data_IF_025812870967
#
_entry.id   IF_025812870967
#
_cell.length_a   1.000
_cell.length_b   1.000
_cell.length_c   1.000
_cell.angle_alpha   90.00
_cell.angle_beta   90.00
_cell.angle_gamma   90.00
#
_symmetry.space_group_name_H-M   'P 1'
#
loop_
_entity.id
_entity.type
_entity.pdbx_description
1 polymer ?
#
# COMPACT_ATOMS: atom_id res chain seq x y z
N UNK A 1 18.65 21.16 20.77
CA UNK A 1 19.29 21.32 19.76
C UNK A 1 18.58 20.64 18.58
N UNK A 2 19.03 21.81 17.16
CA UNK A 2 18.76 21.23 15.86
C UNK A 2 19.72 20.25 15.73
N UNK A 3 19.98 18.80 15.59
CA UNK A 3 20.95 18.00 14.55
C UNK A 3 21.14 18.65 13.55
N UNK A 4 20.90 19.26 12.91
CA UNK A 4 20.94 19.78 11.40
C UNK A 4 21.79 20.87 11.50
N UNK A 5 22.61 21.17 10.28
CA UNK A 5 23.62 22.34 10.35
C UNK A 5 22.82 23.36 9.55
N UNK A 6 22.95 24.32 8.98
CA UNK A 6 22.70 25.52 7.89
C UNK A 6 22.62 24.70 6.95
N UNK A 7 23.86 24.02 6.68
CA UNK A 7 24.23 23.79 5.53
C UNK A 7 23.86 22.34 4.59
N UNK A 8 23.19 21.64 6.01
CA UNK A 8 22.10 20.66 5.68
C UNK A 8 20.95 20.98 5.37
N UNK A 9 20.20 22.05 6.15
CA UNK A 9 18.78 22.63 5.66
C UNK A 9 18.97 23.23 4.26
N UNK A 10 19.99 23.91 3.52
CA UNK A 10 20.17 24.52 2.10
C UNK A 10 20.21 23.50 1.45
N UNK A 11 20.80 21.96 1.76
CA UNK A 11 20.53 20.81 0.66
C UNK A 11 19.11 20.23 0.72
N UNK A 12 18.65 20.25 2.03
CA UNK A 12 17.31 19.80 1.80
C UNK A 12 16.57 20.94 1.00
N UNK A 13 16.42 21.98 0.87
CA UNK A 13 16.16 22.84 0.55
C UNK A 13 16.63 22.87 -0.88
N UNK A 14 17.03 22.64 -1.65
CA UNK A 14 17.89 22.30 -2.62
C UNK A 14 17.29 21.35 -3.79
N UNK A 15 16.81 20.25 -2.63
CA UNK A 15 16.48 18.59 -3.14
C UNK A 15 14.91 18.90 -3.85
N UNK A 16 14.39 19.70 -3.44
CA UNK A 16 13.30 19.87 -3.36
C UNK A 16 12.17 20.26 -5.06
N UNK A 17 11.33 19.74 -4.85
CA UNK A 17 10.27 18.55 -4.80
C UNK A 17 11.11 16.97 -3.97
N UNK A 18 11.08 17.03 -2.63
CA UNK A 18 11.64 15.66 -1.51
C UNK A 18 10.99 14.29 -2.06
N UNK A 19 11.49 13.21 -1.92
CA UNK A 19 11.06 11.86 -2.48
C UNK A 19 11.73 11.06 -1.56
N UNK A 20 11.52 10.03 -1.30
CA UNK A 20 12.02 9.01 -0.37
C UNK A 20 13.47 8.23 -0.85
N UNK A 21 13.76 8.64 -2.18
CA UNK A 21 15.13 8.16 -2.83
C UNK A 21 15.82 9.43 -1.80
N UNK A 22 15.58 10.64 -2.68
CA UNK A 22 16.44 11.67 -2.42
C UNK A 22 16.85 12.09 -0.75
N UNK A 23 15.54 11.74 -0.20
CA UNK A 23 15.41 11.96 1.66
C UNK A 23 16.34 10.71 1.92
N UNK A 24 16.53 9.54 1.75
CA UNK A 24 17.78 8.26 1.75
C UNK A 24 19.16 8.57 1.80
N UNK A 25 19.25 9.36 0.21
CA UNK A 25 20.63 9.83 -0.37
C UNK A 25 21.30 11.19 0.77
N UNK A 26 20.13 11.64 1.11
CA UNK A 26 20.52 12.88 2.05
C UNK A 26 21.16 12.80 3.54
N UNK A 27 20.22 11.60 3.94
CA UNK A 27 20.20 11.10 4.85
C UNK A 27 21.46 10.02 4.87
N UNK A 28 21.98 9.54 4.17
CA UNK A 28 23.55 8.57 4.12
C UNK A 28 24.53 10.09 4.03
N UNK A 29 24.28 10.76 3.63
CA UNK A 29 25.35 11.78 3.72
C UNK A 29 25.31 12.42 4.85
N UNK A 30 24.36 13.02 5.22
CA UNK A 30 24.30 13.16 6.71
C UNK A 30 24.42 12.10 7.78
N UNK A 31 24.96 11.33 7.73
CA UNK A 31 24.62 10.45 8.43
C UNK A 31 23.29 10.06 10.02
N UNK A 32 22.04 10.50 9.30
CA UNK A 32 21.36 10.54 9.81
C UNK A 32 20.32 9.57 9.65
N UNK A 33 18.46 9.25 10.19
CA UNK A 33 17.88 8.71 9.21
C UNK A 33 17.00 9.45 8.58
N UNK A 34 16.70 8.72 7.37
CA UNK A 34 15.91 9.22 5.98
C UNK A 34 14.58 9.50 6.93
N UNK A 35 14.05 9.07 7.96
CA UNK A 35 12.63 10.00 8.32
C UNK A 35 13.14 10.47 9.24
N UNK A 36 14.28 11.20 9.42
CA UNK A 36 14.29 12.38 10.40
C UNK A 36 14.60 13.67 9.62
N UNK A 37 15.21 13.22 8.26
CA UNK A 37 15.38 14.32 6.75
C UNK A 37 14.14 14.51 6.34
N UNK A 38 12.77 13.48 6.40
CA UNK A 38 11.56 13.78 5.64
C UNK A 38 10.78 14.70 7.08
N UNK A 39 11.01 14.54 8.35
CA UNK A 39 10.38 15.02 9.32
C UNK A 39 11.10 16.79 9.27
N UNK A 40 12.21 17.14 8.71
CA UNK A 40 12.50 18.45 8.93
C UNK A 40 12.83 19.13 7.81
N UNK A 41 12.71 17.98 6.32
CA UNK A 41 11.65 19.01 5.55
C UNK A 41 10.66 19.38 5.36
N UNK A 42 9.87 18.86 5.94
CA UNK A 42 8.13 19.05 6.42
C UNK A 42 8.36 20.40 7.14
N UNK A 43 9.06 20.24 8.31
CA UNK A 43 8.93 21.65 8.80
C UNK A 43 9.61 22.95 7.96
N UNK A 44 10.37 22.85 7.33
CA UNK A 44 10.91 23.68 6.46
C UNK A 44 9.68 24.14 5.05
N UNK A 45 8.99 23.58 5.31
CA UNK A 45 7.88 23.24 3.92
C UNK A 45 8.54 22.88 2.51
N UNK A 46 9.12 22.27 2.99
CA UNK A 46 9.67 21.89 1.87
C UNK A 46 8.85 20.32 1.56
N UNK A 47 8.80 20.44 -0.20
CA UNK A 47 7.48 19.47 -0.34
C UNK A 47 8.20 18.48 -0.42
N UNK A 48 7.52 17.25 -0.28
CA UNK A 48 7.32 16.04 -0.18
C UNK A 48 6.60 14.93 -0.99
N UNK A 49 6.98 14.67 -2.27
CA UNK A 49 6.09 13.58 -2.53
C UNK A 49 6.88 12.14 -2.52
N UNK A 50 5.40 11.38 -1.68
CA UNK A 50 5.45 9.83 -1.57
C UNK A 50 5.91 9.24 -2.60
N UNK A 51 6.52 7.90 -2.72
CA UNK A 51 6.63 6.86 -3.78
C UNK A 51 4.76 6.60 -4.21
N UNK A 52 4.45 6.60 -4.80
CA UNK A 52 3.21 5.63 -5.57
C UNK A 52 3.34 4.19 -4.79
N UNK A 53 2.49 3.96 -3.89
CA UNK A 53 2.06 2.69 -3.35
C UNK A 53 1.95 1.64 -5.10
N UNK A 54 2.45 0.78 -5.31
CA UNK A 54 2.36 0.20 -6.29
C UNK A 54 1.67 -0.49 -5.84
N UNK A 55 0.32 -0.81 -6.56
CA UNK A 55 -0.50 -2.00 -6.24
C UNK A 55 0.13 -2.98 -5.94
N UNK A 56 -0.17 -3.76 -4.64
CA UNK A 56 0.31 -4.71 -4.45
C UNK A 56 -0.05 -5.80 -6.28
N UNK A 57 1.26 -6.89 -6.46
CA UNK A 57 1.35 -7.67 -7.32
C UNK A 57 0.23 -8.68 -7.48
N UNK A 58 -0.51 -8.95 -8.12
CA UNK A 58 -1.88 -9.99 -8.43
C UNK A 58 -2.24 -10.70 -7.09
N UNK A 59 -3.12 -10.71 -6.63
CA UNK A 59 -3.36 -11.52 -5.22
C UNK A 59 -3.18 -12.83 -5.60
N UNK A 60 -2.30 -13.64 -4.64
CA UNK A 60 -1.23 -14.88 -4.99
C UNK A 60 -2.62 -16.27 -4.60
N UNK A 61 -4.00 -16.18 -5.38
CA UNK A 61 -4.53 -17.36 -4.83
C UNK A 61 -5.97 -16.83 -5.57
N UNK A 62 -7.12 -17.94 -5.37
CA UNK A 62 -8.34 -17.33 -6.29
C UNK A 62 -9.33 -16.28 -5.98
N UNK A 63 -9.88 -15.83 -7.07
CA UNK A 63 -11.01 -14.70 -6.71
C UNK A 63 -12.02 -14.62 -5.97
N UNK A 64 -12.14 -13.89 -5.25
CA UNK A 64 -13.89 -13.88 -4.77
C UNK A 64 -14.83 -15.00 -5.74
N UNK A 65 -14.90 -14.52 -7.03
CA UNK A 65 -15.72 -14.55 -8.31
C UNK A 65 -15.59 -16.19 -8.53
N UNK A 66 -14.19 -16.88 -8.85
CA UNK A 66 -13.61 -18.18 -8.58
C UNK A 66 -14.11 -19.05 -7.72
N UNK A 67 -14.16 -18.40 -6.72
CA UNK A 67 -14.18 -19.63 -5.08
C UNK A 67 -15.65 -19.26 -5.38
N UNK A 68 -16.95 -18.42 -5.74
CA UNK A 68 -18.08 -18.41 -5.89
C UNK A 68 -18.63 -19.81 -6.93
N UNK A 69 -17.98 -19.59 -7.88
CA UNK A 69 -17.91 -20.50 -9.18
C UNK A 69 -17.41 -21.27 -8.72
N UNK A 70 -16.75 -21.34 -8.42
CA UNK A 70 -16.34 -23.24 -7.97
C UNK A 70 -17.42 -23.77 -6.76
N UNK A 71 -17.84 -23.45 -5.75
CA UNK A 71 -18.83 -23.71 -5.27
C UNK A 71 -20.13 -24.19 -5.46
N UNK A 72 -20.11 -23.13 -6.41
CA UNK A 72 -21.62 -23.13 -7.67
C UNK A 72 -21.54 -24.71 -8.53
N UNK A 73 -20.35 -24.86 -8.67
CA UNK A 73 -19.83 -26.15 -9.67
C UNK A 73 -20.27 -27.20 -8.73
N UNK A 74 -19.39 -27.15 -7.61
CA UNK A 74 -19.63 -28.45 -6.41
C UNK A 74 -21.16 -28.42 -5.87
N UNK A 75 -21.58 -27.73 -5.98
CA UNK A 75 -23.56 -28.08 -5.37
C UNK A 75 -24.16 -28.31 -6.75
N UNK A 76 -24.14 -27.95 -7.57
CA UNK A 76 -24.89 -28.10 -8.99
C UNK A 76 -25.58 -26.73 -9.18
N UNK A 77 -25.67 -25.96 -7.99
CA UNK A 77 -26.36 -24.31 -8.69
C UNK A 77 -26.49 -23.81 -9.92
N UNK A 78 -27.25 -22.98 -9.94
CA UNK A 78 -27.36 -22.30 -11.16
C UNK A 78 -26.07 -21.22 -11.29
N UNK A 79 -25.79 -21.24 -13.03
CA UNK A 79 -24.13 -20.55 -13.45
C UNK A 79 -24.97 -19.12 -13.35
N UNK A 80 -24.29 -17.85 -12.58
CA UNK A 80 -24.86 -16.61 -12.66
C UNK A 80 -23.75 -16.10 -11.86
N UNK A 81 -23.27 -14.45 -12.21
CA UNK A 81 -22.32 -13.87 -11.27
C UNK A 81 -22.80 -13.29 -10.12
N UNK A 82 -22.35 -12.72 -9.10
CA UNK A 82 -22.73 -12.20 -8.36
C UNK A 82 -23.01 -12.60 -6.98
N UNK A 83 -23.27 -12.37 -5.57
CA UNK A 83 -23.51 -13.16 -4.12
C UNK A 83 -24.29 -14.34 -4.44
N UNK A 84 -24.74 -15.19 -3.81
CA UNK A 84 -25.27 -15.96 -3.77
C UNK A 84 -26.80 -15.53 -2.89
N UNK A 85 -27.80 -16.15 -3.49
CA UNK A 85 -29.11 -15.74 -2.89
C UNK A 85 -29.32 -16.55 -1.74
N UNK A 86 -30.25 -16.02 -0.58
CA UNK A 86 -30.97 -16.82 0.50
C UNK A 86 -30.85 -18.33 -0.12
N UNK A 87 -31.66 -18.36 -1.38
CA UNK A 87 -31.68 -19.85 -1.74
C UNK A 87 -31.03 -20.91 -1.98
N UNK A 88 -29.64 -19.92 -2.41
CA UNK A 88 -28.75 -20.80 -2.77
C UNK A 88 -27.26 -20.95 -1.09
N UNK A 89 -27.96 -20.43 -0.41
CA UNK A 89 -27.13 -19.84 1.07
C UNK A 89 -27.78 -21.36 1.49
N UNK A 90 -28.94 -21.88 1.42
CA UNK A 90 -29.85 -22.58 2.50
C UNK A 90 -29.07 -23.62 1.67
N UNK A 91 -29.12 -24.35 0.66
CA UNK A 91 -28.45 -25.18 0.10
C UNK A 91 -26.58 -26.09 0.41
N UNK A 92 -25.89 -24.46 0.59
CA UNK A 92 -24.58 -24.56 0.86
C UNK A 92 -24.81 -25.15 2.71
N UNK A 93 -25.66 -24.13 3.56
CA UNK A 93 -25.59 -24.74 4.84
C UNK A 93 -26.07 -26.31 4.80
N UNK A 94 -26.67 -26.79 4.38
CA UNK A 94 -27.69 -28.45 4.18
C UNK A 94 -25.97 -29.01 3.92
N UNK A 95 -24.91 -28.81 3.20
CA UNK A 95 -24.01 -29.44 3.02
C UNK A 95 -22.66 -28.81 3.58
N UNK A 96 -22.60 -28.22 4.24
CA UNK A 96 -21.82 -28.23 5.61
C UNK A 96 -21.82 -29.12 6.92
N UNK A 97 -21.23 -29.95 7.09
CA UNK A 97 -21.32 -30.53 8.00
C UNK A 97 -19.88 -30.70 8.93
#
# INVERSE_FOLDING_TARGET
>A
MSNYTPKMIEQIKAAAPLNIEKARALAADFGLSHRSVISKAKHLDVEYTPAVRKAASKPAGPTKAETLAAIRKALSLPERSGDFTKAELAVIAENIG
#
